data_IF_315945254799
#
_entry.id   IF_315945254799
#
_cell.length_a   1.000
_cell.length_b   1.000
_cell.length_c   1.000
_cell.angle_alpha   90.00
_cell.angle_beta   90.00
_cell.angle_gamma   90.00
#
_symmetry.space_group_name_H-M   'P 1'
#
loop_
_entity.id
_entity.type
_entity.pdbx_description
1 polymer ?
#
# COMPACT_ATOMS: atom_id res chain seq x y z
N UNK A 1 15.69 2.14 2.00
CA UNK A 1 17.06 1.71 0.85
C UNK A 1 16.48 2.58 -0.12
N UNK A 2 17.37 2.83 -0.52
CA UNK A 2 17.51 4.39 -1.57
C UNK A 2 16.69 3.67 -3.33
N UNK A 3 16.72 4.52 -4.12
CA UNK A 3 15.49 4.31 -5.26
C UNK A 3 16.89 3.23 -6.12
N UNK A 4 16.19 2.53 -6.94
CA UNK A 4 16.68 1.33 -7.76
C UNK A 4 16.06 1.72 -9.30
N UNK A 5 17.13 1.79 -10.05
CA UNK A 5 16.56 2.02 -11.84
C UNK A 5 17.14 0.50 -12.66
N UNK A 6 15.95 0.31 -13.03
CA UNK A 6 15.79 -1.02 -14.07
C UNK A 6 16.45 -0.08 -15.74
N UNK A 7 16.99 -0.57 -16.36
CA UNK A 7 17.03 -0.42 -17.88
C UNK A 7 16.92 -1.65 -18.78
N UNK A 8 15.87 -1.77 -19.76
CA UNK A 8 15.89 -2.75 -20.77
C UNK A 8 14.18 -3.41 -20.57
N UNK A 9 13.51 -4.14 -21.59
CA UNK A 9 12.63 -4.20 -21.62
C UNK A 9 11.67 -5.59 -20.41
N UNK A 10 12.64 -6.06 -20.37
CA UNK A 10 12.09 -7.13 -19.47
C UNK A 10 11.09 -7.46 -18.04
N UNK A 11 10.77 -8.32 -17.92
CA UNK A 11 9.88 -8.01 -16.51
C UNK A 11 11.20 -8.03 -15.31
N UNK A 12 10.66 -7.47 -13.63
CA UNK A 12 11.19 -7.07 -13.13
C UNK A 12 10.89 -7.11 -11.98
N UNK A 13 11.78 -7.75 -10.67
CA UNK A 13 11.28 -7.22 -9.21
C UNK A 13 12.17 -6.07 -8.69
N UNK A 14 11.93 -4.92 -8.16
CA UNK A 14 12.69 -4.32 -7.71
C UNK A 14 12.89 -4.66 -6.07
N UNK A 15 14.31 -5.33 -6.36
CA UNK A 15 14.53 -5.11 -4.08
C UNK A 15 14.44 -4.21 -3.41
N UNK A 16 13.24 -3.42 -3.62
CA UNK A 16 13.40 -2.06 -2.53
C UNK A 16 12.97 -2.50 -0.60
N UNK A 17 13.21 -1.49 0.34
CA UNK A 17 13.14 -1.93 1.26
C UNK A 17 13.16 -0.55 2.31
N UNK A 18 12.43 -0.51 3.42
CA UNK A 18 13.03 0.55 4.37
C UNK A 18 13.22 0.06 5.69
N UNK A 19 13.63 0.83 6.72
CA UNK A 19 13.58 0.30 7.65
C UNK A 19 13.81 -1.24 8.29
N UNK A 20 14.28 -1.79 7.73
CA UNK A 20 14.64 -3.55 7.78
C UNK A 20 13.66 -4.07 7.14
N UNK A 21 12.75 -3.66 6.45
CA UNK A 21 11.08 -4.38 5.99
C UNK A 21 12.20 -4.49 4.27
N UNK A 22 11.71 -5.72 3.86
CA UNK A 22 11.74 -5.97 2.53
C UNK A 22 10.31 -5.81 1.86
N UNK A 23 10.16 -4.90 0.67
CA UNK A 23 8.90 -4.51 0.34
C UNK A 23 9.60 -4.22 -1.14
N UNK A 24 9.19 -4.96 -1.94
CA UNK A 24 8.92 -4.83 -3.58
C UNK A 24 8.22 -4.53 -4.31
N UNK A 25 8.36 -3.78 -5.55
CA UNK A 25 7.37 -3.51 -6.41
C UNK A 25 8.12 -4.44 -7.93
N UNK A 26 6.50 -5.04 -8.26
CA UNK A 26 7.02 -5.94 -9.47
C UNK A 26 6.43 -5.25 -10.78
N UNK A 27 7.41 -4.83 -11.95
CA UNK A 27 7.16 -4.58 -13.49
C UNK A 27 6.76 -5.81 -13.81
N UNK A 28 5.95 -6.42 -14.83
CA UNK A 28 5.70 -7.52 -15.47
C UNK A 28 4.85 -7.19 -16.84
N UNK A 29 4.75 -8.24 -17.80
CA UNK A 29 3.84 -8.07 -19.43
C UNK A 29 3.77 -6.04 -19.75
N UNK A 30 2.22 -6.29 -20.08
CA UNK A 30 1.85 -5.08 -20.96
C UNK A 30 2.74 -5.47 -22.12
N UNK A 31 2.15 -3.88 -23.02
CA UNK A 31 2.46 -3.55 -24.36
C UNK A 31 4.08 -2.61 -24.50
N UNK A 32 4.37 -2.56 -25.38
CA UNK A 32 5.23 -1.49 -26.42
C UNK A 32 6.72 -1.27 -25.46
N UNK A 33 6.88 -2.01 -24.66
CA UNK A 33 8.27 -2.45 -24.14
C UNK A 33 9.43 -2.27 -25.01
N UNK A 34 10.42 -2.11 -24.90
CA UNK A 34 12.10 -1.49 -25.40
C UNK A 34 13.36 -1.76 -24.47
N UNK A 35 14.51 -2.45 -25.50
CA UNK A 35 15.53 -2.22 -24.69
C UNK A 35 16.05 -0.75 -23.86
N UNK A 36 15.33 0.14 -24.89
CA UNK A 36 15.69 1.29 -24.29
C UNK A 36 14.79 1.78 -22.99
N UNK A 37 13.51 1.09 -22.46
CA UNK A 37 12.75 1.43 -21.72
C UNK A 37 13.45 2.04 -19.87
N UNK A 38 13.37 2.98 -18.93
CA UNK A 38 14.07 3.07 -18.17
C UNK A 38 12.62 3.22 -17.16
N UNK A 39 12.80 2.28 -15.90
CA UNK A 39 12.01 2.37 -14.71
C UNK A 39 12.97 2.96 -13.46
N UNK A 40 12.27 3.80 -12.35
CA UNK A 40 13.12 4.00 -11.30
C UNK A 40 11.95 3.60 -10.20
N UNK A 41 12.32 3.01 -9.41
CA UNK A 41 11.35 2.42 -8.32
C UNK A 41 11.85 3.12 -6.90
N UNK A 42 10.82 3.38 -6.16
CA UNK A 42 11.32 3.72 -4.42
C UNK A 42 10.04 3.12 -3.61
N UNK A 43 10.46 2.51 -2.43
CA UNK A 43 9.88 2.13 -1.15
C UNK A 43 9.62 3.33 -0.23
N UNK A 44 8.83 3.50 0.47
CA UNK A 44 8.54 4.53 1.68
C UNK A 44 8.08 3.87 2.79
N UNK A 45 8.45 3.44 3.91
CA UNK A 45 7.55 3.49 5.24
C UNK A 45 7.14 4.74 5.93
N UNK A 46 6.42 5.29 5.30
CA UNK A 46 5.67 6.38 5.74
C UNK A 46 4.28 6.36 5.42
N UNK A 47 3.49 7.11 5.54
CA UNK A 47 2.30 7.75 5.93
C UNK A 47 1.32 8.27 4.32
N UNK A 48 0.80 7.49 3.56
CA UNK A 48 0.73 8.22 1.58
C UNK A 48 -0.47 9.56 2.29
N UNK A 49 -1.49 8.94 3.03
CA UNK A 49 -2.28 9.85 3.58
C UNK A 49 -1.84 11.29 3.90
N UNK A 50 -0.91 11.04 4.52
CA UNK A 50 0.00 12.33 4.97
C UNK A 50 0.28 12.91 4.22
N UNK A 51 1.27 12.50 3.79
CA UNK A 51 2.35 12.62 2.65
C UNK A 51 2.02 13.14 0.96
N UNK A 52 1.00 12.57 0.61
CA UNK A 52 0.50 12.87 -0.45
C UNK A 52 -1.00 13.26 -0.76
N UNK A 53 -1.81 12.27 -0.16
CA UNK A 53 -3.41 12.65 -0.42
C UNK A 53 -4.33 11.72 0.68
N UNK A 54 -5.39 12.15 1.57
CA UNK A 54 -6.31 11.03 2.05
C UNK A 54 -7.33 11.30 1.60
N UNK A 55 -7.57 11.73 0.12
CA UNK A 55 -8.68 11.48 -0.75
C UNK A 55 -9.16 10.44 -1.73
N UNK A 56 -9.72 9.87 -1.47
CA UNK A 56 -9.97 8.59 -1.87
C UNK A 56 -11.02 8.50 -2.54
N UNK A 57 -11.07 7.54 -3.84
CA UNK A 57 -12.24 7.71 -4.94
C UNK A 57 -12.92 6.56 -3.62
N UNK A 58 -14.49 6.71 -4.32
CA UNK A 58 -16.22 6.20 -3.59
C UNK A 58 -15.77 4.71 -3.99
N UNK A 59 -16.17 3.77 -2.86
CA UNK A 59 -16.45 2.83 -2.08
C UNK A 59 -14.28 2.19 -1.76
N UNK A 60 -13.64 2.87 -1.67
CA UNK A 60 -12.59 2.90 -0.97
C UNK A 60 -12.88 3.11 0.27
N UNK A 61 -12.44 2.29 1.35
CA UNK A 61 -13.33 2.52 3.07
C UNK A 61 -11.93 3.25 3.76
N UNK A 62 -10.07 2.93 3.09
CA UNK A 62 -8.63 3.32 3.50
C UNK A 62 -7.92 2.89 2.55
N UNK A 63 -6.95 3.16 2.93
CA UNK A 63 -5.62 3.35 2.10
C UNK A 63 -4.33 2.62 2.89
N UNK A 64 -3.39 2.11 2.46
CA UNK A 64 -2.75 1.98 3.99
C UNK A 64 -2.25 2.91 4.71
N UNK A 65 -1.78 3.05 5.74
CA UNK A 65 -1.35 4.29 6.65
C UNK A 65 0.23 4.17 6.91
N UNK A 66 1.22 3.41 6.66
CA UNK A 66 2.54 3.03 6.69
C UNK A 66 3.35 3.10 5.64
N UNK A 67 3.13 2.68 4.25
CA UNK A 67 3.53 2.69 2.84
C UNK A 67 3.21 2.84 2.24
N UNK A 68 3.94 3.34 0.83
CA UNK A 68 3.75 3.44 -0.39
C UNK A 68 4.81 3.02 -1.19
N UNK A 69 4.58 2.83 -2.13
CA UNK A 69 6.16 3.09 -3.45
C UNK A 69 5.65 4.04 -4.58
N UNK A 70 6.70 4.23 -4.77
CA UNK A 70 6.69 5.36 -6.10
C UNK A 70 7.30 4.36 -7.31
N UNK A 71 6.95 4.36 -8.56
CA UNK A 71 7.33 3.84 -9.49
C UNK A 71 7.36 4.89 -11.32
N UNK A 72 8.49 5.14 -11.45
CA UNK A 72 8.46 6.52 -12.81
C UNK A 72 8.82 5.60 -13.79
N UNK A 73 8.29 5.79 -15.15
CA UNK A 73 8.58 5.69 -16.02
C UNK A 73 9.74 6.69 -16.49
N UNK A 74 10.74 6.47 -16.51
CA UNK A 74 11.74 7.81 -16.96
C UNK A 74 12.24 7.73 -18.38
N UNK A 75 11.68 6.58 -18.74
CA UNK A 75 12.15 6.30 -20.64
C UNK A 75 10.85 5.50 -21.19
N UNK A 76 10.91 5.81 -21.99
CA UNK A 76 9.92 5.00 -23.36
C UNK A 76 8.50 4.98 -23.17
N UNK A 77 7.65 3.69 -24.13
CA UNK A 77 6.26 3.95 -23.67
C UNK A 77 5.56 2.83 -23.14
N UNK A 78 6.25 1.23 -22.45
CA UNK A 78 5.72 0.68 -21.98
C UNK A 78 4.51 0.59 -20.87
N UNK A 79 3.74 0.24 -21.21
CA UNK A 79 2.36 -0.45 -20.22
C UNK A 79 3.56 -1.48 -19.23
N UNK A 80 2.95 -1.77 -18.29
CA UNK A 80 3.25 -2.33 -17.52
C UNK A 80 2.35 -3.04 -15.99
N UNK A 81 2.03 -4.18 -15.95
CA UNK A 81 1.65 -4.90 -14.63
C UNK A 81 2.40 -4.69 -13.75
N UNK A 82 1.87 -4.07 -12.79
CA UNK A 82 2.23 -3.45 -11.24
C UNK A 82 2.28 -4.49 -9.74
N UNK A 83 3.18 -5.09 -9.27
CA UNK A 83 2.74 -6.24 -8.51
C UNK A 83 3.30 -5.72 -7.08
N UNK A 84 2.60 -5.80 -6.14
CA UNK A 84 3.13 -4.98 -4.83
C UNK A 84 3.21 -6.34 -3.51
N UNK A 85 4.02 -6.52 -2.72
CA UNK A 85 4.23 -7.56 -1.68
C UNK A 85 3.73 -7.11 -0.61
N UNK A 86 2.67 -7.71 -0.19
CA UNK A 86 1.97 -7.60 1.31
C UNK A 86 2.80 -7.83 2.73
N UNK A 87 3.73 -7.41 3.35
CA UNK A 87 4.31 -7.99 4.31
C UNK A 87 3.71 -8.08 5.45
N UNK A 88 4.01 -8.27 6.68
CA UNK A 88 3.70 -8.44 7.75
C UNK A 88 3.17 -7.27 8.98
N UNK A 89 4.55 -6.55 8.47
CA UNK A 89 3.91 -4.79 8.69
C UNK A 89 3.74 -3.91 7.46
N UNK A 90 2.88 -4.45 6.82
CA UNK A 90 1.60 -4.07 5.61
C UNK A 90 0.30 -3.71 6.66
N UNK A 91 0.18 -4.72 7.84
CA UNK A 91 -0.69 -5.47 8.67
C UNK A 91 -2.39 -5.78 8.18
N UNK A 92 -2.01 -6.15 6.71
CA UNK A 92 -3.32 -6.57 6.31
C UNK A 92 -3.60 -7.86 7.31
N UNK A 93 -5.06 -8.01 7.29
CA UNK A 93 -5.59 -9.15 7.62
C UNK A 93 -6.17 -10.05 6.96
N UNK A 94 -6.65 -9.58 5.92
CA UNK A 94 -7.49 -9.92 4.83
C UNK A 94 -6.74 -9.87 3.46
N UNK A 95 -5.87 -10.26 2.98
CA UNK A 95 -5.16 -10.40 1.99
C UNK A 95 -5.93 -10.22 1.03
N UNK A 96 -6.81 -11.46 0.97
CA UNK A 96 -8.05 -11.06 -0.16
C UNK A 96 -8.92 -10.14 -0.02
N UNK A 97 -9.25 -9.26 0.29
CA UNK A 97 -9.21 -7.88 0.52
C UNK A 97 -8.39 -6.56 0.35
N UNK A 98 -7.17 -7.07 -0.42
CA UNK A 98 -5.67 -5.91 -0.27
C UNK A 98 -5.94 -5.80 -1.61
N UNK A 99 -6.11 -4.66 -2.59
CA UNK A 99 -5.63 -4.15 -3.48
C UNK A 99 -4.67 -3.35 -3.79
N UNK A 100 -4.53 -3.06 -5.33
CA UNK A 100 -3.45 -1.97 -5.64
C UNK A 100 -4.32 -0.66 -5.84
N UNK A 101 -3.96 0.53 -5.31
CA UNK A 101 -4.48 1.76 -5.73
C UNK A 101 -3.19 3.05 -6.40
N UNK A 102 -3.62 3.66 -6.95
CA UNK A 102 -2.58 5.02 -7.28
C UNK A 102 -3.39 6.12 -7.21
N UNK A 103 -1.79 7.18 -6.80
CA UNK A 103 -2.80 7.97 -6.76
C UNK A 103 -2.91 9.26 -8.32
N UNK A 104 -3.57 9.67 -8.48
CA UNK A 104 -3.90 10.30 -10.07
C UNK A 104 -3.77 12.26 -10.15
N UNK A 105 -3.62 12.09 -9.03
CA UNK A 105 -3.23 13.49 -8.87
C UNK A 105 -3.82 14.58 -8.17
N UNK A 106 -4.82 14.06 -7.84
CA UNK A 106 -6.45 14.63 -7.12
C UNK A 106 -6.84 13.73 -6.21
N UNK A 107 -6.76 12.25 -6.00
CA UNK A 107 -7.21 11.41 -5.37
C UNK A 107 -6.71 10.22 -5.74
N UNK A 108 -6.94 8.99 -4.70
CA UNK A 108 -5.96 7.27 -5.00
C UNK A 108 -7.37 6.83 -5.63
N UNK A 109 -7.12 6.56 -6.87
CA UNK A 109 -7.92 5.58 -7.75
C UNK A 109 -8.23 4.02 -7.42
N UNK A 110 -9.05 3.34 -7.14
CA UNK A 110 -8.95 2.12 -7.87
C UNK A 110 -8.44 1.65 -9.02
N UNK A 111 -7.49 0.42 -8.66
CA UNK A 111 -7.14 -0.37 -9.26
C UNK A 111 -7.69 -1.44 -9.56
N UNK A 112 -8.07 -2.13 -10.54
CA UNK A 112 -8.49 -3.77 -10.15
C UNK A 112 -7.63 -4.54 -9.99
N UNK A 113 -7.75 -5.26 -9.67
CA UNK A 113 -6.50 -6.01 -8.78
C UNK A 113 -6.80 -7.16 -8.42
N UNK A 114 -5.90 -8.39 -8.34
CA UNK A 114 -6.18 -9.56 -7.92
C UNK A 114 -5.19 -10.00 -6.78
N UNK A 115 -5.76 -9.91 -5.75
CA UNK A 115 -4.64 -10.25 -4.89
C UNK A 115 -4.30 -11.87 -4.85
N UNK A 116 -3.21 -12.39 -4.79
CA UNK A 116 -2.47 -13.70 -4.56
C UNK A 116 -2.73 -14.55 -3.75
N UNK A 117 -2.38 -15.82 -3.97
CA UNK A 117 -2.47 -17.14 -2.33
C UNK A 117 -1.83 -16.10 -1.00
N UNK A 118 -2.77 -16.26 -0.24
CA UNK A 118 -2.44 -15.77 1.13
C UNK A 118 -1.93 -16.61 1.87
N UNK A 119 -0.57 -16.38 2.89
CA UNK A 119 -0.02 -17.37 4.08
C UNK A 119 -0.27 -16.46 4.92
N UNK A 120 -0.23 -17.16 6.61
CA UNK A 120 -0.19 -16.63 7.43
C UNK A 120 1.30 -16.09 7.62
N UNK A 121 1.13 -15.00 8.07
CA UNK A 121 2.62 -13.91 8.56
C UNK A 121 2.37 -13.63 10.32
N UNK A 122 1.88 -14.65 11.09
CA UNK A 122 1.52 -13.94 12.42
C UNK A 122 0.37 -13.88 12.02
N UNK A 123 -0.42 -13.09 13.06
CA UNK A 123 -1.78 -12.39 13.16
C UNK A 123 -2.22 -12.05 11.78
N UNK A 124 -1.36 -11.81 11.10
CA UNK A 124 -1.61 -11.21 9.14
C UNK A 124 -1.60 -12.19 8.47
N UNK A 125 -1.99 -11.64 7.17
CA UNK A 125 -2.29 -12.41 6.17
C UNK A 125 -0.98 -11.40 5.25
N UNK A 126 0.06 -12.26 4.83
CA UNK A 126 1.04 -11.83 3.69
C UNK A 126 0.94 -12.55 2.90
N UNK A 127 1.58 -12.05 0.89
CA UNK A 127 1.61 -12.14 -0.15
C UNK A 127 2.17 -11.28 -1.37
N UNK A 128 1.22 -11.26 -2.00
CA UNK A 128 0.98 -10.32 -3.34
C UNK A 128 -0.17 -9.96 -3.87
N UNK A 129 -0.40 -8.77 -4.23
CA UNK A 129 -1.12 -8.35 -5.12
C UNK A 129 -1.08 -7.28 -6.37
N UNK A 130 -1.45 -7.70 -7.52
CA UNK A 130 -1.09 -7.01 -8.72
C UNK A 130 -2.74 -6.63 -9.83
N UNK A 131 -2.45 -5.57 -10.25
CA UNK A 131 -3.02 -4.91 -11.03
C UNK A 131 -3.40 -5.62 -12.39
N UNK A 132 -4.92 -6.11 -12.50
CA UNK A 132 -5.50 -6.96 -13.91
C UNK A 132 -4.78 -6.42 -14.89
N UNK A 133 -4.60 -4.84 -15.27
CA UNK A 133 -4.72 -4.50 -16.69
C UNK A 133 -3.36 -3.66 -16.85
N UNK A 134 -2.39 -4.08 -17.43
CA UNK A 134 -0.94 -3.09 -17.60
C UNK A 134 -1.54 -1.53 -17.87
N UNK A 135 -1.00 -0.55 -16.88
CA UNK A 135 -0.93 0.82 -16.96
C UNK A 135 -0.08 1.34 -17.67
N UNK A 136 -0.14 2.69 -18.66
CA UNK A 136 0.55 3.62 -18.45
C UNK A 136 0.70 4.96 -17.60
N UNK A 137 0.12 4.51 -16.62
CA UNK A 137 -0.38 5.83 -15.38
C UNK A 137 0.68 4.98 -14.29
N UNK A 138 1.90 5.85 -14.51
CA UNK A 138 2.83 5.42 -13.53
C UNK A 138 2.80 6.40 -12.31
N UNK A 139 3.31 6.50 -11.05
CA UNK A 139 3.08 7.69 -10.05
C UNK A 139 3.23 6.73 -8.08
N UNK A 140 2.67 7.01 -7.81
CA UNK A 140 2.44 6.57 -6.28
C UNK A 140 1.32 5.70 -6.53
N UNK A 141 2.23 4.30 -5.73
CA UNK A 141 0.76 2.89 -5.67
C UNK A 141 1.28 2.86 -4.35
N UNK A 142 0.07 2.15 -3.46
CA UNK A 142 -0.61 1.60 -2.08
C UNK A 142 -1.26 0.82 -2.16
N UNK A 143 -1.64 0.28 -0.85
CA UNK A 143 -2.65 -0.61 -0.81
C UNK A 143 -4.08 -0.29 -0.54
N UNK A 144 -5.42 -0.43 -0.87
CA UNK A 144 -6.66 -0.27 -0.31
C UNK A 144 -7.32 -1.07 -0.10
N UNK A 145 -8.51 -1.22 0.61
CA UNK A 145 -9.33 -2.07 1.15
C UNK A 145 -10.72 -1.93 1.37
N UNK A 146 -11.70 -2.41 0.63
CA UNK A 146 -12.86 -2.08 0.99
C UNK A 146 -13.74 -2.79 2.51
N UNK A 147 -12.79 -3.30 3.15
CA UNK A 147 -13.08 -3.69 4.34
C UNK A 147 -13.19 -2.39 5.74
N UNK A 148 -13.72 -2.32 6.71
CA UNK A 148 -13.87 -1.37 7.79
C UNK A 148 -12.30 -1.63 8.31
N UNK A 149 -12.11 -0.81 8.96
CA UNK A 149 -10.65 -0.99 9.82
C UNK A 149 -10.81 -2.63 10.62
N UNK A 150 -11.62 -2.65 11.52
CA UNK A 150 -12.14 -3.51 12.33
C UNK A 150 -11.54 -4.90 11.60
N UNK A 151 -12.10 -4.80 10.39
CA UNK A 151 -12.01 -6.18 9.56
C UNK A 151 -10.57 -5.99 8.70
N UNK A 152 -9.98 -5.09 7.92
CA UNK A 152 -8.91 -5.12 7.40
C UNK A 152 -7.68 -4.03 8.00
N UNK A 153 -7.69 -3.97 9.23
CA UNK A 153 -6.38 -2.89 9.57
C UNK A 153 -5.64 -2.70 8.71
N UNK A 154 -5.23 -1.85 7.92
CA UNK A 154 -4.41 -1.50 7.44
C UNK A 154 -4.32 -0.20 8.52
N UNK A 155 -2.47 -0.10 9.31
CA UNK A 155 -2.87 0.23 10.73
C UNK A 155 -3.92 1.75 10.77
N UNK A 156 -4.49 1.95 12.11
CA UNK A 156 -5.06 2.40 12.62
C UNK A 156 -3.88 3.17 13.87
N UNK A 157 -3.72 4.99 14.22
CA UNK A 157 -3.33 5.33 14.82
C UNK A 157 -3.99 5.13 16.16
N UNK A 158 -3.11 4.60 17.31
CA UNK A 158 -3.88 4.95 18.93
C UNK A 158 -3.75 6.18 19.46
N UNK A 159 -4.64 7.12 19.21
CA UNK A 159 -4.42 8.50 19.88
C UNK A 159 -4.23 8.85 21.57
N UNK A 160 -4.93 7.85 22.25
CA UNK A 160 -5.04 7.54 23.30
C UNK A 160 -5.16 6.24 24.19
N UNK A 161 -4.98 6.06 25.10
CA UNK A 161 -4.90 4.56 25.76
C UNK A 161 -4.57 5.19 27.20
N UNK A 162 -5.61 5.22 27.98
CA UNK A 162 -5.64 5.55 29.68
C UNK A 162 -6.39 4.18 30.66
N UNK A 163 -6.15 3.82 31.65
CA UNK A 163 -6.53 3.38 32.68
C UNK A 163 -6.82 3.64 33.41
N UNK A 164 -7.89 3.95 33.89
CA UNK A 164 -8.06 4.08 35.35
C UNK A 164 -9.01 3.05 36.16
N UNK A 165 -8.47 2.77 37.11
CA UNK A 165 -8.93 2.11 38.36
C UNK A 165 -9.68 2.39 39.23
N UNK A 166 -11.13 1.85 39.00
CA UNK A 166 -11.72 2.17 39.70
C UNK A 166 -11.86 1.41 41.02
N UNK A 167 -11.86 0.48 41.13
CA UNK A 167 -11.79 -0.10 42.52
C UNK A 167 -10.98 -1.54 42.09
N UNK A 168 -10.86 -2.83 43.46
CA UNK A 168 -10.40 -3.85 43.19
C UNK A 168 -10.56 -4.90 42.20
N UNK A 169 -10.10 -5.13 41.26
CA UNK A 169 -10.22 -5.93 40.03
C UNK A 169 -11.60 -5.39 39.13
N UNK A 170 -11.53 -3.91 38.83
CA UNK A 170 -12.08 -3.57 37.80
C UNK A 170 -10.93 -2.04 37.46
N UNK A 171 -11.10 -1.67 36.41
CA UNK A 171 -10.78 -0.74 35.70
C UNK A 171 -11.82 -0.38 34.38
N UNK A 172 -11.81 1.54 33.99
CA UNK A 172 -12.14 1.90 33.38
C UNK A 172 -10.69 2.00 32.45
N UNK A 173 -11.23 1.67 30.96
CA UNK A 173 -10.42 1.91 30.10
C UNK A 173 -11.11 2.53 28.96
N UNK A 174 -10.11 3.65 28.55
CA UNK A 174 -10.05 4.75 27.28
C UNK A 174 -9.35 5.05 26.71
N UNK A 175 -10.35 4.73 25.16
CA UNK A 175 -8.72 4.43 24.08
C UNK A 175 -10.00 5.75 23.60
N UNK A 176 -8.60 5.83 22.45
CA UNK A 176 -8.99 6.52 21.36
C UNK A 176 -8.46 5.93 19.97
N UNK A 177 -8.80 6.05 18.88
CA UNK A 177 -8.32 5.44 18.00
C UNK A 177 -8.75 6.76 16.64
N UNK A 178 -7.73 7.03 16.05
CA UNK A 178 -8.33 8.01 14.56
C UNK A 178 -8.01 7.02 13.20
N UNK A 179 -9.58 6.98 12.69
CA UNK A 179 -8.82 7.22 11.73
C UNK A 179 -8.52 8.28 11.11
N UNK A 180 -7.21 8.49 10.13
CA UNK A 180 -6.71 9.55 10.33
C UNK A 180 -7.35 10.72 9.28
N UNK A 181 -7.94 11.38 10.24
CA UNK A 181 -8.62 12.90 9.76
C UNK A 181 -9.99 12.60 10.10
N UNK A 182 -10.60 12.29 10.81
CA UNK A 182 -12.27 13.52 11.27
C UNK A 182 -11.74 14.56 11.02
N UNK A 183 -11.85 15.69 10.40
CA UNK A 183 -11.93 16.87 9.93
C UNK A 183 -12.79 17.42 11.48
N UNK A 184 -12.41 18.10 11.87
CA UNK A 184 -13.12 18.73 13.25
C UNK A 184 -14.11 19.41 12.66
N UNK A 185 -15.33 19.12 12.99
CA UNK A 185 -16.71 19.82 12.65
C UNK A 185 -17.76 19.75 13.55
#
# INVERSE_FOLDING_TARGET
YGPMKKIGDDDFTFPLGDGGIYAPIGISGGSGSATSDEFTAIYYRNNPQNVISNIVESGIDHISYVEYWDLIKNSGNASKIVTLDVHETSFAKLLNKTYVTRYDTTKWLKLSSTPGTSSSCGIYECGKTEINTATYNYGHFTFWTDQTFAMNPLPIKLIDFTVTKISSGVAAIHWELAECCAADA
#
